data_IF_171427283408
#
_entry.id   IF_171427283408
#
_cell.length_a   1.000
_cell.length_b   1.000
_cell.length_c   1.000
_cell.angle_alpha   90.00
_cell.angle_beta   90.00
_cell.angle_gamma   90.00
#
_symmetry.space_group_name_H-M   'P 1'
#
loop_
_entity.id
_entity.type
_entity.pdbx_description
1 polymer ?
#
# COMPACT_ATOMS: atom_id res chain seq x y z
N UNK A 1 -16.98 -17.80 13.70
CA UNK A 1 -16.10 -17.98 13.05
C UNK A 1 -15.11 -17.50 13.83
N UNK A 2 -13.88 -19.21 13.36
CA UNK A 2 -12.06 -18.37 13.65
C UNK A 2 -11.67 -17.99 12.25
N UNK A 3 -10.84 -17.41 12.61
CA UNK A 3 -9.99 -16.91 11.58
C UNK A 3 -9.02 -17.98 11.07
N UNK A 4 -8.54 -18.79 11.16
CA UNK A 4 -8.12 -20.08 10.62
C UNK A 4 -8.83 -20.90 10.89
N UNK A 5 -9.43 -22.01 10.34
CA UNK A 5 -10.16 -23.11 10.77
C UNK A 5 -9.29 -23.84 11.84
N UNK A 6 -9.72 -24.67 12.74
CA UNK A 6 -9.13 -25.57 13.72
C UNK A 6 -8.03 -24.56 14.21
N UNK A 7 -7.50 -23.51 14.10
CA UNK A 7 -7.32 -22.88 15.33
C UNK A 7 -7.74 -21.70 16.18
N UNK A 8 -7.24 -21.74 17.46
CA UNK A 8 -7.33 -20.65 18.41
C UNK A 8 -7.12 -19.53 17.47
N UNK A 9 -7.86 -18.09 17.38
CA UNK A 9 -7.92 -16.64 16.87
C UNK A 9 -6.94 -16.32 17.12
N UNK A 10 -6.30 -16.47 18.67
CA UNK A 10 -4.35 -15.72 18.83
C UNK A 10 -3.99 -16.46 18.11
N UNK A 11 -3.68 -18.02 18.40
CA UNK A 11 -2.70 -18.63 16.99
C UNK A 11 -3.00 -18.26 15.57
N UNK A 12 -3.98 -17.74 15.16
CA UNK A 12 -4.76 -17.41 14.04
C UNK A 12 -3.99 -15.41 13.43
N UNK A 13 -4.02 -14.81 14.19
CA UNK A 13 -3.59 -13.48 14.23
C UNK A 13 -1.76 -13.74 14.62
N UNK A 14 -1.30 -14.74 15.21
CA UNK A 14 0.26 -14.89 15.61
C UNK A 14 0.62 -15.25 13.98
N UNK A 15 -0.56 -16.22 13.00
CA UNK A 15 0.24 -16.85 11.81
C UNK A 15 0.46 -15.32 11.03
N UNK A 16 -1.01 -14.62 10.93
CA UNK A 16 -1.05 -13.63 10.31
C UNK A 16 -0.01 -11.94 10.19
N UNK A 17 0.29 -12.07 11.52
CA UNK A 17 1.80 -10.83 11.68
C UNK A 17 3.32 -11.81 11.21
N UNK A 18 3.27 -12.88 10.45
CA UNK A 18 3.87 -13.33 10.42
C UNK A 18 4.51 -13.48 9.13
N UNK A 19 3.27 -13.33 7.83
CA UNK A 19 3.60 -12.83 6.22
C UNK A 19 4.05 -11.67 5.95
N UNK A 20 5.08 -11.66 5.25
CA UNK A 20 5.68 -10.95 4.25
C UNK A 20 4.80 -9.88 3.99
N UNK A 21 5.18 -8.73 3.51
CA UNK A 21 4.49 -7.44 2.89
C UNK A 21 4.20 -7.69 1.73
N UNK A 22 4.85 -8.83 0.68
CA UNK A 22 4.75 -9.03 -0.52
C UNK A 22 3.45 -9.75 -0.70
N UNK A 23 2.88 -10.46 0.41
CA UNK A 23 1.59 -11.52 0.75
C UNK A 23 0.66 -10.85 0.73
N UNK A 24 0.83 -9.43 1.09
CA UNK A 24 -0.25 -8.35 2.26
C UNK A 24 -1.93 -8.31 0.98
N UNK A 25 -1.28 -8.37 -0.15
CA UNK A 25 -2.66 -8.57 -1.43
C UNK A 25 -3.61 -9.74 -1.45
N UNK A 26 -2.66 -10.85 -1.25
CA UNK A 26 -3.14 -12.05 -1.13
C UNK A 26 -3.73 -12.09 0.06
N UNK A 27 -3.55 -12.25 1.40
CA UNK A 27 -3.89 -11.84 2.82
C UNK A 27 -5.56 -11.46 3.17
N UNK A 28 -5.57 -10.28 2.33
CA UNK A 28 -6.75 -9.52 2.05
C UNK A 28 -8.18 -10.37 1.48
N UNK A 29 -7.18 -11.07 0.73
CA UNK A 29 -8.61 -11.34 -0.65
C UNK A 29 -8.65 -12.80 0.33
N UNK A 30 -7.86 -13.56 1.01
CA UNK A 30 -8.40 -14.87 1.32
C UNK A 30 -10.25 -14.75 2.05
N UNK A 31 -10.02 -14.24 3.09
CA UNK A 31 -11.36 -14.01 3.53
C UNK A 31 -11.75 -12.54 4.34
N UNK A 32 -12.99 -12.31 4.48
CA UNK A 32 -13.61 -11.21 4.89
C UNK A 32 -13.08 -10.74 6.40
N UNK A 33 -12.95 -11.77 7.14
CA UNK A 33 -12.45 -12.17 8.71
C UNK A 33 -11.03 -11.53 8.65
N UNK A 34 -10.26 -12.23 7.88
CA UNK A 34 -9.08 -11.76 7.29
C UNK A 34 -8.31 -10.41 7.38
N UNK A 35 -8.80 -9.83 5.70
CA UNK A 35 -9.02 -8.74 6.06
C UNK A 35 -9.54 -7.49 7.17
N UNK A 36 -10.20 -8.31 8.26
CA UNK A 36 -11.21 -7.07 9.28
C UNK A 36 -9.86 -7.29 10.23
N UNK A 37 -9.21 -8.36 10.37
CA UNK A 37 -7.92 -8.41 10.95
C UNK A 37 -6.57 -7.71 10.70
N UNK A 38 -6.33 -7.91 9.38
CA UNK A 38 -5.27 -6.87 8.87
C UNK A 38 -5.49 -5.57 8.62
N UNK A 39 -6.40 -5.42 8.86
CA UNK A 39 -7.26 -3.66 8.69
C UNK A 39 -7.29 -3.29 10.32
N UNK A 40 -6.76 -3.86 11.08
CA UNK A 40 -7.27 -3.60 12.68
C UNK A 40 -5.93 -2.93 13.24
N UNK A 41 -6.25 -1.23 13.57
CA UNK A 41 -5.63 -0.82 14.21
C UNK A 41 -4.44 -1.53 15.42
N UNK A 42 -4.89 -2.20 16.11
CA UNK A 42 -3.77 -3.34 16.67
C UNK A 42 -2.81 -4.17 16.18
N UNK A 43 -2.87 -4.71 14.72
CA UNK A 43 -2.39 -5.48 13.64
C UNK A 43 -0.87 -5.38 13.58
N UNK A 44 -0.79 -3.56 13.30
CA UNK A 44 0.66 -3.11 13.20
C UNK A 44 1.30 -3.01 14.44
N UNK A 45 1.26 -2.30 15.73
CA UNK A 45 1.56 -2.92 16.68
C UNK A 45 1.71 -4.20 17.08
N UNK A 46 1.33 -5.23 16.81
CA UNK A 46 1.38 -6.43 17.54
C UNK A 46 2.46 -6.78 16.50
N UNK A 47 2.88 -6.85 15.47
CA UNK A 47 3.63 -7.21 14.37
C UNK A 47 5.07 -6.15 14.53
N UNK A 48 4.79 -5.14 15.09
CA UNK A 48 6.22 -4.14 15.26
C UNK A 48 6.71 -4.70 16.63
N UNK A 49 6.15 -5.23 17.87
CA UNK A 49 6.63 -5.61 19.26
C UNK A 49 7.34 -7.31 18.85
N UNK A 50 6.47 -8.06 18.09
CA UNK A 50 7.15 -9.38 17.24
C UNK A 50 8.44 -9.66 16.66
N UNK A 51 8.86 -8.18 16.41
CA UNK A 51 10.11 -7.84 15.55
C UNK A 51 9.81 -8.43 14.24
N UNK A 52 8.73 -8.62 13.63
CA UNK A 52 8.34 -8.91 12.27
C UNK A 52 8.08 -8.01 11.19
N UNK A 53 8.35 -6.72 11.78
CA UNK A 53 8.69 -5.57 10.58
C UNK A 53 9.95 -5.68 10.11
N UNK A 54 9.46 -5.55 8.35
CA UNK A 54 10.15 -5.20 7.38
C UNK A 54 10.13 -4.04 6.63
N UNK A 55 11.55 -3.38 7.32
CA UNK A 55 11.76 -1.79 6.56
C UNK A 55 11.46 -1.84 4.97
N UNK A 56 10.59 -1.00 4.72
CA UNK A 56 10.67 -0.96 3.86
C UNK A 56 9.94 0.79 3.68
N UNK A 57 10.63 1.37 2.54
CA UNK A 57 10.64 2.76 2.10
C UNK A 57 9.85 3.20 1.27
N UNK A 58 8.73 4.06 1.50
CA UNK A 58 7.34 4.22 0.34
C UNK A 58 8.40 5.96 0.04
N UNK A 59 8.65 6.25 -1.45
CA UNK A 59 8.93 7.43 -2.25
C UNK A 59 7.96 7.59 -3.09
N UNK A 60 7.68 8.52 -3.07
CA UNK A 60 6.71 9.59 -4.31
C UNK A 60 7.61 10.55 -4.78
N UNK A 61 7.46 10.02 -5.88
CA UNK A 61 7.83 10.78 -6.90
C UNK A 61 7.21 11.33 -7.97
N UNK A 62 7.63 12.89 -8.77
CA UNK A 62 6.62 13.32 -9.35
C UNK A 62 7.36 12.89 -11.06
N UNK A 63 6.29 12.59 -12.04
CA UNK A 63 6.76 12.24 -13.30
C UNK A 63 6.05 13.58 -14.03
N UNK A 64 7.21 14.35 -14.97
CA UNK A 64 6.79 16.11 -15.23
C UNK A 64 6.40 15.66 -16.48
N UNK A 65 5.04 15.30 -17.08
CA UNK A 65 4.31 15.00 -18.26
C UNK A 65 3.91 16.21 -18.56
N UNK A 66 4.70 16.93 -19.50
CA UNK A 66 3.96 18.14 -20.14
C UNK A 66 2.98 17.84 -21.15
N UNK A 67 1.65 18.47 -21.11
CA UNK A 67 0.73 18.16 -21.92
C UNK A 67 0.41 19.44 -22.94
N UNK A 68 0.87 19.76 -24.29
CA UNK A 68 -0.04 20.49 -25.09
C UNK A 68 -1.52 20.18 -24.85
N UNK A 69 -2.50 21.38 -24.14
CA UNK A 69 -3.49 21.59 -24.62
C UNK A 69 -4.04 22.56 -25.87
N UNK A 70 -4.26 22.54 -26.93
CA UNK A 70 -4.76 23.75 -27.80
C UNK A 70 -5.77 23.53 -27.46
N UNK A 71 -6.35 25.46 -26.66
CA UNK A 71 -7.67 25.36 -26.88
C UNK A 71 -8.04 26.56 -27.79
N UNK A 72 -8.84 27.05 -28.37
CA UNK A 72 -9.01 28.55 -29.26
C UNK A 72 -7.53 28.98 -29.79
N UNK A 73 -7.09 28.47 -30.84
CA UNK A 73 -5.82 29.43 -31.17
C UNK A 73 -4.67 29.53 -30.39
N UNK A 74 -4.80 29.33 -29.38
CA UNK A 74 -3.88 29.78 -28.23
C UNK A 74 -3.09 29.02 -27.60
N UNK A 75 -1.65 28.17 -27.66
CA UNK A 75 -1.19 27.15 -26.73
C UNK A 75 -0.87 27.25 -25.80
N UNK A 76 -1.66 26.53 -24.49
CA UNK A 76 -1.35 27.09 -23.15
C UNK A 76 -0.69 25.79 -22.80
N UNK A 77 0.72 25.74 -22.04
CA UNK A 77 1.41 24.75 -21.78
C UNK A 77 0.67 24.07 -20.56
N UNK A 78 0.36 23.55 -20.03
CA UNK A 78 -0.14 22.96 -19.17
C UNK A 78 0.58 22.08 -18.19
N UNK A 79 1.54 22.19 -17.17
CA UNK A 79 2.07 20.95 -16.36
C UNK A 79 1.19 20.43 -15.69
N UNK A 80 0.45 19.40 -15.29
CA UNK A 80 0.28 18.84 -14.50
C UNK A 80 0.87 17.43 -13.58
N UNK A 81 1.55 18.03 -12.44
CA UNK A 81 2.56 16.98 -12.29
C UNK A 81 1.73 15.54 -12.05
N UNK A 82 1.99 14.55 -12.48
CA UNK A 82 1.97 13.04 -11.96
C UNK A 82 2.67 12.04 -10.83
N UNK A 83 1.64 11.80 -10.25
CA UNK A 83 2.45 11.69 -8.81
C UNK A 83 2.56 9.99 -8.60
N UNK A 84 3.73 9.10 -8.90
CA UNK A 84 3.70 7.75 -8.75
C UNK A 84 4.54 7.59 -7.05
N UNK A 85 3.75 6.38 -6.50
CA UNK A 85 4.50 5.32 -5.43
C UNK A 85 5.44 4.76 -5.69
N UNK A 86 6.45 4.60 -5.28
CA UNK A 86 7.46 3.82 -5.34
C UNK A 86 7.46 2.69 -3.95
N UNK A 87 7.64 1.69 -3.58
CA UNK A 87 8.33 1.06 -2.38
C UNK A 87 9.50 0.36 -2.46
N UNK A 88 10.37 0.23 -2.20
CA UNK A 88 11.61 -0.16 -1.80
C UNK A 88 12.27 -0.68 -0.24
N UNK A 89 12.55 -1.97 -0.39
CA UNK A 89 13.03 -3.63 0.49
C UNK A 89 14.56 -3.25 0.56
N UNK A 90 15.01 -2.03 1.85
CA UNK A 90 16.66 -2.48 2.02
C UNK A 90 16.88 -3.45 2.32
N UNK A 91 17.76 -4.19 1.10
CA UNK A 91 18.42 -5.53 1.15
C UNK A 91 17.79 -6.14 -0.04
N UNK A 92 16.63 -5.81 -0.47
CA UNK A 92 16.45 -6.69 -1.72
C UNK A 92 16.21 -5.57 -2.88
N UNK A 93 17.52 -5.91 -3.86
CA UNK A 93 17.68 -5.30 -5.08
C UNK A 93 16.29 -4.83 -5.86
N UNK A 94 15.32 -4.85 -5.20
CA UNK A 94 14.20 -5.15 -6.04
C UNK A 94 13.01 -3.96 -5.76
N UNK A 95 12.80 -3.22 -6.70
CA UNK A 95 11.40 -1.96 -6.33
C UNK A 95 10.55 -2.28 -6.95
N UNK A 96 9.24 -1.63 -6.26
CA UNK A 96 7.73 -2.14 -6.80
C UNK A 96 7.17 -0.77 -7.40
N UNK A 97 7.25 0.00 -8.50
CA UNK A 97 6.48 0.93 -8.89
C UNK A 97 5.20 0.45 -8.99
N UNK A 98 3.71 1.64 -7.57
CA UNK A 98 2.79 1.33 -8.14
C UNK A 98 2.56 2.06 -9.46
N UNK A 99 0.92 1.89 -10.02
CA UNK A 99 0.86 2.92 -10.97
C UNK A 99 0.44 4.44 -10.78
N UNK A 100 0.63 5.33 -11.67
CA UNK A 100 0.68 6.53 -11.42
C UNK A 100 -0.63 6.79 -11.04
N UNK A 101 -0.84 7.65 -9.70
CA UNK A 101 -2.17 8.10 -9.71
C UNK A 101 -2.71 9.07 -10.50
N UNK A 102 -3.55 8.74 -11.68
CA UNK A 102 -4.31 10.10 -12.48
C UNK A 102 -5.19 10.97 -10.76
N UNK A 103 -4.74 11.81 -10.52
CA UNK A 103 -5.52 12.48 -9.40
C UNK A 103 -6.97 13.00 -10.05
N UNK A 104 -8.10 12.33 -9.76
CA UNK A 104 -9.48 12.48 -9.76
C UNK A 104 -9.40 13.25 -8.18
N UNK A 105 -9.87 14.41 -7.84
CA UNK A 105 -9.68 15.24 -6.43
C UNK A 105 -11.05 14.50 -5.57
N UNK A 106 -11.47 13.68 -5.77
CA UNK A 106 -12.81 13.16 -4.82
C UNK A 106 -12.68 12.00 -4.07
N UNK A 107 -11.56 11.28 -4.47
CA UNK A 107 -11.64 9.63 -4.18
C UNK A 107 -10.47 9.05 -3.33
N UNK A 108 -9.52 10.31 -2.47
CA UNK A 108 -9.23 9.96 -1.35
C UNK A 108 -9.68 9.58 0.18
N UNK A 109 -10.64 8.04 0.06
CA UNK A 109 -10.61 7.04 0.76
C UNK A 109 -10.71 5.99 0.49
N UNK A 110 -9.11 5.43 1.39
CA UNK A 110 -8.98 4.29 1.34
C UNK A 110 -8.09 3.30 0.45
N UNK A 111 -6.48 3.91 -0.21
CA UNK A 111 -5.76 3.52 -0.32
C UNK A 111 -5.05 2.99 1.32
N UNK A 112 -4.87 2.73 2.05
CA UNK A 112 -4.26 2.25 3.15
C UNK A 112 -2.61 2.29 2.72
N UNK A 113 -2.15 3.41 2.90
CA UNK A 113 -0.29 3.60 2.35
C UNK A 113 -0.09 3.47 3.54
N UNK A 114 0.31 2.46 4.07
CA UNK A 114 0.81 1.71 5.50
C UNK A 114 2.40 2.94 5.08
N UNK A 115 2.57 4.00 5.33
CA UNK A 115 3.33 4.79 6.23
C UNK A 115 4.32 4.19 7.47
N UNK A 116 4.54 3.18 7.80
CA UNK A 116 4.89 2.43 8.81
C UNK A 116 6.64 3.31 8.83
N UNK A 117 7.00 4.13 9.47
CA UNK A 117 8.12 4.70 10.14
C UNK A 117 8.12 4.04 11.63
#
# INVERSE_FOLDING_TARGET
MEIIPGLPNEIGRECLIRVPYDRFATLICVSRKWKQEVKSPEFLPRRKTSGLNQSTIALVQTDPTNFITTTNNSQISTTTPKYRLCLYEPGKSERITLPAMTMDCHSFVNVPVLVGI
#
